data_IF_282131505807
#
_entry.id   IF_282131505807
#
_cell.length_a   1.000
_cell.length_b   1.000
_cell.length_c   1.000
_cell.angle_alpha   90.00
_cell.angle_beta   90.00
_cell.angle_gamma   90.00
#
_symmetry.space_group_name_H-M   'P 1'
#
loop_
_entity.id
_entity.type
_entity.pdbx_description
1 polymer ?
#
# COMPACT_ATOMS: atom_id res chain seq x y z
N UNK A 1 -13.44 11.70 13.41
CA UNK A 1 -13.79 10.49 15.16
C UNK A 1 -12.27 11.11 15.80
N UNK A 2 -13.05 11.35 17.22
CA UNK A 2 -11.67 11.79 17.90
C UNK A 2 -11.32 10.36 18.76
N UNK A 3 -9.95 10.75 19.11
CA UNK A 3 -9.12 9.81 19.40
C UNK A 3 -9.82 8.98 21.28
N UNK A 4 -9.87 7.74 21.22
CA UNK A 4 -10.47 7.39 22.88
C UNK A 4 -9.66 7.33 23.75
N UNK A 5 -8.23 7.38 23.54
CA UNK A 5 -7.10 7.88 24.74
C UNK A 5 -6.14 8.67 23.93
N UNK A 6 -6.34 10.08 24.20
CA UNK A 6 -5.11 11.14 23.59
C UNK A 6 -3.91 11.06 24.85
N UNK A 7 -2.62 11.29 23.77
CA UNK A 7 -1.73 10.94 24.89
C UNK A 7 -1.22 12.68 25.28
N UNK A 8 -0.68 13.03 26.03
CA UNK A 8 -0.64 14.38 26.46
C UNK A 8 0.37 14.68 26.09
N UNK A 9 1.33 15.54 25.38
CA UNK A 9 2.81 15.50 24.99
C UNK A 9 3.00 16.71 25.23
N UNK A 10 3.58 16.98 26.32
CA UNK A 10 4.25 18.37 27.00
C UNK A 10 5.57 18.08 26.23
N UNK A 11 5.75 19.57 25.14
CA UNK A 11 6.76 20.23 24.45
C UNK A 11 7.29 21.76 25.11
N UNK A 12 8.49 21.67 25.38
CA UNK A 12 8.82 23.33 25.99
C UNK A 12 9.64 23.64 24.35
N UNK A 13 9.26 24.67 23.88
CA UNK A 13 10.04 25.23 22.84
C UNK A 13 10.53 26.83 22.59
N UNK A 14 11.61 27.48 22.83
CA UNK A 14 11.89 29.05 23.21
C UNK A 14 11.44 29.19 24.22
N UNK A 15 10.88 28.82 25.44
CA UNK A 15 10.47 29.20 26.86
C UNK A 15 9.13 29.03 26.97
N UNK A 16 8.42 28.76 25.92
CA UNK A 16 6.96 28.37 25.88
C UNK A 16 6.48 26.77 25.54
N UNK A 17 6.15 26.59 27.10
CA UNK A 17 5.60 25.26 27.09
C UNK A 17 4.00 24.87 26.89
N UNK A 18 4.13 24.22 25.87
CA UNK A 18 2.82 24.19 25.24
C UNK A 18 2.39 22.38 25.17
N UNK A 19 1.53 22.29 26.08
CA UNK A 19 0.49 21.43 26.19
C UNK A 19 -0.56 21.03 25.07
N UNK A 20 -0.38 19.53 24.14
CA UNK A 20 -1.74 18.98 23.43
C UNK A 20 -1.72 17.65 23.31
N UNK A 21 -2.57 16.88 23.10
CA UNK A 21 -3.47 15.63 23.02
C UNK A 21 -2.73 15.24 21.60
N UNK A 22 -2.24 14.60 21.60
CA UNK A 22 -1.34 13.51 20.24
C UNK A 22 -2.51 12.03 20.39
N UNK A 23 -3.16 11.92 19.21
CA UNK A 23 -3.82 10.73 18.48
C UNK A 23 -2.95 9.58 19.21
N UNK A 24 -3.48 8.33 20.17
CA UNK A 24 -2.67 7.30 20.84
C UNK A 24 -2.31 6.61 19.37
N UNK A 25 -2.86 6.48 18.48
CA UNK A 25 -2.75 5.41 16.85
C UNK A 25 -3.19 4.49 17.04
N UNK A 26 -3.67 3.81 18.48
CA UNK A 26 -3.89 2.16 19.27
C UNK A 26 -5.60 2.11 18.63
N UNK A 27 -6.13 3.23 19.40
CA UNK A 27 -7.77 2.93 19.15
C UNK A 27 -8.37 3.04 18.09
N UNK A 28 -9.41 2.26 17.69
CA UNK A 28 -10.78 2.04 16.81
C UNK A 28 -10.62 3.27 15.88
N UNK A 29 -10.92 4.61 16.76
CA UNK A 29 -11.13 5.90 15.73
C UNK A 29 -9.29 6.09 15.38
N UNK A 30 -8.79 6.17 15.57
CA UNK A 30 -7.04 6.20 15.61
C UNK A 30 -6.49 5.67 14.03
N UNK A 31 -7.05 4.30 14.21
CA UNK A 31 -7.06 3.48 12.67
C UNK A 31 -7.85 3.96 11.75
N UNK A 32 -9.09 3.79 12.40
CA UNK A 32 -10.32 4.70 10.97
C UNK A 32 -9.58 5.61 10.64
N UNK A 33 -9.25 6.72 11.02
CA UNK A 33 -8.71 8.37 10.55
C UNK A 33 -6.98 7.50 9.79
N UNK A 34 -6.37 7.05 10.02
CA UNK A 34 -5.29 6.28 9.18
C UNK A 34 -5.56 5.99 8.21
N UNK A 35 -6.42 4.87 8.15
CA UNK A 35 -6.74 4.34 6.74
C UNK A 35 -7.34 5.27 6.43
N UNK A 36 -8.39 5.72 6.57
CA UNK A 36 -8.81 7.36 5.62
C UNK A 36 -8.02 7.93 5.12
N UNK A 37 -7.10 8.57 6.01
CA UNK A 37 -5.68 9.09 5.15
C UNK A 37 -4.92 8.41 4.27
N UNK A 38 -4.83 7.35 4.34
CA UNK A 38 -3.98 6.66 3.49
C UNK A 38 -4.78 6.28 2.13
N UNK A 39 -6.11 6.19 2.37
CA UNK A 39 -7.22 6.00 1.00
C UNK A 39 -7.19 7.10 0.40
N UNK A 40 -6.90 8.13 1.24
CA UNK A 40 -7.05 9.78 0.83
C UNK A 40 -5.67 9.56 -0.24
N UNK A 41 -4.69 9.76 0.44
CA UNK A 41 -3.06 10.13 -0.59
C UNK A 41 -3.06 8.99 -1.29
N UNK A 42 -3.55 7.99 -1.84
CA UNK A 42 -3.74 6.26 -3.33
C UNK A 42 -4.62 7.59 -3.79
N UNK A 43 -5.77 8.12 -3.51
CA UNK A 43 -6.52 8.81 -4.71
C UNK A 43 -6.34 9.78 -5.25
N UNK A 44 -5.55 10.96 -4.20
CA UNK A 44 -4.50 12.01 -4.80
C UNK A 44 -3.48 11.88 -5.40
N UNK A 45 -2.72 10.40 -5.04
CA UNK A 45 -1.53 10.15 -6.14
C UNK A 45 -2.10 9.68 -7.47
N UNK A 46 -3.47 9.22 -7.48
CA UNK A 46 -4.02 8.44 -8.83
C UNK A 46 -4.54 9.86 -9.77
N UNK A 47 -4.74 10.72 -9.27
CA UNK A 47 -5.43 12.16 -9.50
C UNK A 47 -4.16 12.86 -10.74
N UNK A 48 -2.90 12.46 -10.30
CA UNK A 48 -1.72 13.27 -10.90
C UNK A 48 -1.35 12.20 -12.24
N UNK A 49 -1.93 11.17 -12.29
CA UNK A 49 -1.49 10.24 -13.59
C UNK A 49 -2.93 9.91 -14.21
N UNK A 50 -2.95 9.84 -15.43
CA UNK A 50 -4.27 9.48 -16.66
C UNK A 50 -5.08 8.37 -16.44
N UNK A 51 -3.75 7.40 -15.87
CA UNK A 51 -4.28 5.75 -15.76
C UNK A 51 -3.63 5.53 -14.68
N UNK A 52 -4.87 4.60 -14.13
CA UNK A 52 -4.34 3.67 -12.88
C UNK A 52 -4.77 2.62 -12.83
N UNK A 53 -4.08 1.31 -12.33
CA UNK A 53 -4.78 0.23 -11.95
C UNK A 53 -4.47 -0.63 -10.97
N UNK A 54 -5.12 -1.94 -10.78
CA UNK A 54 -5.33 -2.19 -9.61
C UNK A 54 -5.25 -3.53 -10.16
N UNK A 55 -4.08 -4.06 -9.25
CA UNK A 55 -3.55 -5.42 -9.78
C UNK A 55 -3.47 -6.30 -8.30
N UNK A 56 -3.92 -7.76 -8.66
CA UNK A 56 -4.03 -8.85 -7.32
C UNK A 56 -3.08 -9.74 -8.25
N UNK A 57 -1.78 -10.39 -7.31
CA UNK A 57 -0.95 -11.19 -7.50
C UNK A 57 -1.34 -12.69 -6.71
N UNK A 58 -1.23 -13.62 -6.87
CA UNK A 58 -1.64 -14.93 -6.34
C UNK A 58 -0.26 -15.78 -6.90
N UNK A 59 0.49 -16.79 -6.15
CA UNK A 59 0.73 -17.67 -6.14
C UNK A 59 0.17 -18.80 -6.80
N UNK A 60 0.83 -19.46 -7.86
CA UNK A 60 -0.02 -21.04 -8.50
C UNK A 60 0.79 -21.95 -7.60
N UNK A 61 0.62 -23.25 -7.63
CA UNK A 61 1.26 -24.44 -6.42
C UNK A 61 2.28 -24.55 -6.09
N UNK A 62 2.93 -24.32 -7.59
CA UNK A 62 4.06 -24.93 -7.73
C UNK A 62 5.23 -23.38 -7.11
N UNK A 63 4.76 -21.99 -6.87
CA UNK A 63 5.54 -21.43 -6.56
C UNK A 63 4.84 -20.60 -5.46
N UNK A 64 3.79 -21.37 -4.90
CA UNK A 64 3.49 -21.19 -3.62
C UNK A 64 4.69 -21.60 -2.11
N UNK A 65 5.04 -20.60 -1.54
CA UNK A 65 6.03 -20.65 -0.46
C UNK A 65 5.73 -22.13 0.35
N UNK A 66 6.87 -22.48 0.76
CA UNK A 66 6.79 -23.31 1.79
C UNK A 66 7.42 -23.10 3.42
N UNK A 67 7.03 -22.77 4.63
CA UNK A 67 5.42 -22.65 4.39
C UNK A 67 4.85 -21.70 3.79
N UNK A 68 3.55 -21.68 3.76
CA UNK A 68 2.86 -20.78 2.56
C UNK A 68 2.46 -19.20 3.53
N UNK A 69 3.21 -18.51 3.02
CA UNK A 69 3.35 -17.45 3.58
C UNK A 69 3.69 -16.12 3.06
N UNK A 70 3.88 -14.92 3.26
CA UNK A 70 3.91 -13.34 2.79
C UNK A 70 5.93 -13.51 2.48
N UNK A 71 5.96 -13.11 1.21
CA UNK A 71 7.52 -12.77 1.14
C UNK A 71 7.74 -11.79 0.87
N UNK A 72 8.47 -10.81 1.13
CA UNK A 72 8.36 -9.28 1.09
C UNK A 72 9.44 -8.97 -0.12
N UNK A 73 10.36 -9.95 -0.88
CA UNK A 73 11.25 -9.83 -1.51
C UNK A 73 10.38 -10.30 -2.87
N UNK A 74 9.40 -11.03 -3.18
CA UNK A 74 8.99 -11.64 -4.40
C UNK A 74 8.30 -9.82 -4.68
N UNK A 75 7.68 -9.38 -3.91
CA UNK A 75 7.31 -8.00 -4.39
C UNK A 75 8.01 -7.08 -4.83
N UNK A 76 8.90 -7.08 -4.25
CA UNK A 76 10.26 -5.78 -4.22
C UNK A 76 10.64 -6.62 -5.80
N UNK A 77 11.38 -7.83 -5.94
CA UNK A 77 11.48 -8.31 -7.11
C UNK A 77 10.54 -7.99 -8.26
N UNK A 78 9.55 -8.28 -8.00
CA UNK A 78 8.17 -8.07 -9.33
C UNK A 78 8.26 -6.44 -9.68
N UNK A 79 8.19 -6.06 -8.41
CA UNK A 79 8.68 -4.23 -9.19
C UNK A 79 9.25 -3.80 -9.93
N UNK A 80 10.65 -5.27 -8.93
CA UNK A 80 12.19 -4.26 -10.21
C UNK A 80 12.14 -4.51 -11.47
N UNK A 81 11.07 -6.26 -11.68
CA UNK A 81 11.15 -6.53 -13.24
C UNK A 81 10.40 -5.79 -13.25
N UNK A 82 9.37 -5.18 -13.19
CA UNK A 82 8.41 -4.68 -13.96
C UNK A 82 8.84 -2.95 -14.46
N UNK A 83 9.78 -2.29 -13.49
CA UNK A 83 10.22 -1.21 -14.20
C UNK A 83 11.08 -1.26 -14.93
N UNK A 84 12.22 -2.62 -15.29
CA UNK A 84 12.68 -2.93 -16.32
C UNK A 84 12.53 -3.01 -17.70
N UNK A 85 10.91 -3.41 -17.17
CA UNK A 85 10.14 -3.57 -19.17
C UNK A 85 9.31 -2.36 -19.50
N UNK A 86 8.93 -1.56 -18.67
CA UNK A 86 8.72 -0.19 -18.50
C UNK A 86 9.72 0.82 -19.02
N UNK A 87 11.00 0.42 -18.74
CA UNK A 87 11.49 1.15 -19.26
C UNK A 87 12.03 2.38 -20.66
N UNK A 88 11.85 3.86 -20.81
CA UNK A 88 11.94 4.50 -19.84
C UNK A 88 11.10 5.17 -18.80
N UNK A 89 9.55 4.74 -18.97
CA UNK A 89 8.70 5.02 -18.85
C UNK A 89 8.76 5.03 -16.98
N UNK A 90 9.12 5.69 -16.48
CA UNK A 90 8.31 5.58 -14.82
C UNK A 90 7.05 5.42 -14.31
N UNK A 91 6.76 4.37 -13.54
CA UNK A 91 5.33 4.48 -12.80
C UNK A 91 5.90 4.12 -11.66
N UNK A 92 4.30 4.47 -10.38
CA UNK A 92 4.51 4.61 -9.01
C UNK A 92 3.94 3.16 -8.89
N UNK A 93 3.65 3.12 -7.42
CA UNK A 93 3.51 2.19 -6.77
C UNK A 93 2.57 2.47 -5.34
N UNK A 94 1.22 1.80 -5.20
CA UNK A 94 1.23 1.52 -3.59
C UNK A 94 0.81 0.02 -3.56
N UNK A 95 1.54 -1.02 -2.79
CA UNK A 95 0.87 -2.10 -2.71
C UNK A 95 1.20 -2.97 -1.08
N UNK A 96 0.59 -3.90 -0.81
CA UNK A 96 0.14 -4.26 0.31
C UNK A 96 0.47 -6.17 0.16
N UNK A 97 0.88 -6.88 1.51
CA UNK A 97 0.78 -8.36 0.95
C UNK A 97 -0.73 -8.48 2.21
N UNK A 98 -1.39 -9.96 1.90
CA UNK A 98 -2.31 -9.97 2.76
C UNK A 98 -2.70 -11.60 2.46
N UNK A 99 -2.99 -12.25 3.74
CA UNK A 99 -3.61 -13.59 3.61
C UNK A 99 -5.29 -14.04 3.11
N UNK A 100 -5.53 -14.67 2.58
CA UNK A 100 -6.87 -15.21 2.25
C UNK A 100 -7.12 -15.60 3.67
N UNK A 101 -8.55 -14.87 3.47
CA UNK A 101 -9.61 -15.20 5.60
C UNK A 101 -9.94 -16.38 5.54
N UNK A 102 -9.72 -17.40 4.41
CA UNK A 102 -10.67 -18.86 4.57
C UNK A 102 -9.45 -19.67 4.24
N UNK A 103 -8.11 -19.52 3.63
CA UNK A 103 -7.16 -20.35 3.26
C UNK A 103 -5.36 -19.72 3.98
N UNK A 104 -5.81 -18.33 4.37
CA UNK A 104 -4.37 -17.92 5.05
C UNK A 104 -3.15 -18.42 3.36
N UNK A 105 -4.02 -18.20 2.62
CA UNK A 105 -3.05 -18.28 1.18
C UNK A 105 -2.46 -16.77 0.67
N UNK A 106 -1.39 -16.62 0.84
CA UNK A 106 -0.52 -15.27 0.63
C UNK A 106 -1.02 -14.57 -1.06
N UNK A 107 -1.37 -13.24 -0.67
CA UNK A 107 -1.67 -12.61 -2.22
C UNK A 107 -1.34 -11.30 -1.83
N UNK A 108 -0.85 -10.39 -3.26
CA UNK A 108 -0.25 -9.14 -2.85
C UNK A 108 -1.14 -8.05 -3.87
N UNK A 109 -1.72 -7.06 -3.60
CA UNK A 109 -3.06 -6.04 -4.02
C UNK A 109 -1.79 -4.79 -4.26
N UNK A 110 -1.10 -4.15 -5.57
CA UNK A 110 -0.87 -3.29 -6.03
C UNK A 110 -1.61 -2.44 -6.82
N UNK A 111 -1.51 -1.57 -6.86
CA UNK A 111 -2.19 -0.01 -7.43
C UNK A 111 -0.36 0.37 -8.08
N UNK A 112 -0.61 0.05 -9.63
CA UNK A 112 0.47 1.11 -10.12
C UNK A 112 -0.48 2.43 -10.83
N UNK A 113 0.53 3.77 -10.67
CA UNK A 113 0.09 4.46 -11.00
C UNK A 113 0.84 5.00 -12.58
N UNK A 114 -0.17 5.81 -13.57
CA UNK A 114 0.68 6.05 -14.58
C UNK A 114 0.41 4.81 -15.60
N UNK A 115 0.41 3.61 -15.34
CA UNK A 115 -0.47 2.31 -16.07
C UNK A 115 -1.80 2.51 -16.98
N UNK A 116 -2.14 2.43 -18.62
CA UNK A 116 -3.00 2.09 -18.66
C UNK A 116 -3.99 0.15 -18.31
N UNK A 117 -5.18 0.43 -18.06
CA UNK A 117 -5.51 -1.05 -18.38
C UNK A 117 -5.55 -1.32 -19.59
N UNK A 118 -4.92 -2.78 -19.99
CA UNK A 118 -5.35 -2.90 -21.58
C UNK A 118 -4.53 -4.36 -21.31
N UNK A 119 -4.46 -5.08 -22.54
CA UNK A 119 -3.55 -6.54 -22.53
C UNK A 119 -2.02 -6.12 -22.45
N UNK A 120 -1.81 -4.98 -23.12
CA UNK A 120 -0.08 -4.88 -22.93
C UNK A 120 0.57 -5.11 -21.82
N UNK A 121 0.00 -3.97 -21.01
CA UNK A 121 0.26 -4.21 -19.41
C UNK A 121 -0.05 -5.25 -18.38
N UNK A 122 -1.47 -5.93 -19.25
CA UNK A 122 -1.75 -7.13 -18.48
C UNK A 122 -0.28 -8.56 -18.87
N UNK A 123 -0.01 -8.28 -20.05
CA UNK A 123 1.28 -9.10 -20.21
C UNK A 123 2.23 -9.27 -19.97
N UNK A 124 2.72 -8.09 -19.74
CA UNK A 124 3.78 -7.15 -18.78
C UNK A 124 3.77 -7.59 -17.42
N UNK A 125 2.95 -7.48 -16.28
CA UNK A 125 2.43 -7.96 -15.36
C UNK A 125 2.61 -9.18 -14.45
N UNK A 126 1.96 -9.75 -16.08
CA UNK A 126 1.80 -11.07 -15.85
C UNK A 126 3.24 -11.89 -15.74
N UNK A 127 4.19 -11.78 -17.07
CA UNK A 127 5.69 -11.97 -17.15
C UNK A 127 6.67 -11.25 -16.06
N UNK A 128 6.65 -10.18 -15.30
CA UNK A 128 7.16 -9.89 -14.37
C UNK A 128 6.72 -10.55 -12.96
N UNK A 129 5.46 -11.38 -12.88
CA UNK A 129 5.53 -11.94 -11.48
C UNK A 129 5.24 -13.36 -11.79
N UNK A 130 5.52 -14.25 -12.76
CA UNK A 130 5.95 -15.42 -13.03
C UNK A 130 6.20 -16.44 -11.87
N UNK A 131 5.27 -15.97 -11.18
CA UNK A 131 5.38 -16.94 -9.56
C UNK A 131 3.39 -17.62 -9.80
N UNK A 132 2.68 -16.83 -10.94
CA UNK A 132 1.03 -17.84 -10.93
C UNK A 132 0.00 -16.61 -11.83
N UNK A 133 -1.03 -16.71 -10.75
CA UNK A 133 -2.04 -15.67 -11.54
C UNK A 133 -1.94 -14.27 -10.92
N UNK A 134 -2.50 -13.58 -12.18
CA UNK A 134 -2.84 -12.22 -12.27
C UNK A 134 -4.14 -11.62 -12.56
N UNK A 135 -4.69 -10.63 -12.19
CA UNK A 135 -5.76 -9.82 -12.40
C UNK A 135 -5.66 -8.68 -12.35
N UNK A 136 -5.82 -7.77 -12.87
CA UNK A 136 -5.81 -6.13 -13.59
C UNK A 136 -7.40 -5.70 -14.02
N UNK A 137 -7.24 -4.20 -13.05
CA UNK A 137 -8.52 -3.75 -13.36
C UNK A 137 -8.59 -2.39 -13.16
N UNK A 138 -8.91 -1.32 -13.58
CA UNK A 138 -8.94 -0.14 -13.47
C UNK A 138 -8.83 0.43 -11.72
N UNK A 139 -8.50 1.50 -11.25
CA UNK A 139 -7.96 1.77 -10.05
C UNK A 139 -9.42 2.15 -9.46
N UNK A 140 -10.43 1.89 -8.92
CA UNK A 140 -11.47 2.80 -8.21
C UNK A 140 -11.23 3.26 -6.49
N UNK A 141 -12.19 4.21 -6.25
CA UNK A 141 -12.38 4.84 -4.74
C UNK A 141 -12.28 3.29 -3.99
N UNK A 142 -12.72 1.99 -3.69
CA UNK A 142 -13.46 1.57 -2.73
C UNK A 142 -12.04 0.41 -3.53
N UNK A 143 -11.42 0.18 -4.50
CA UNK A 143 -10.11 -0.70 -4.32
C UNK A 143 -8.71 0.41 -3.46
N UNK A 144 -9.14 1.43 -3.94
CA UNK A 144 -8.02 2.46 -2.92
C UNK A 144 -8.60 2.18 -1.24
N UNK A 145 -9.56 2.45 -1.02
CA UNK A 145 -9.78 2.08 0.31
C UNK A 145 -9.34 0.67 0.61
N UNK A 146 -9.44 -0.22 0.24
CA UNK A 146 -9.50 -1.80 0.29
C UNK A 146 -8.03 -1.91 0.54
N UNK A 147 -7.26 -1.43 0.09
CA UNK A 147 -5.75 -1.54 -0.38
C UNK A 147 -5.04 -0.55 1.18
N UNK A 148 -5.50 0.20 1.45
CA UNK A 148 -5.47 1.72 2.36
C UNK A 148 -5.33 0.39 4.01
N UNK A 149 -6.46 -0.11 3.98
CA UNK A 149 -6.84 -0.92 5.20
C UNK A 149 -5.60 -2.12 5.96
N UNK A 150 -4.51 -2.28 5.01
CA UNK A 150 -3.55 -3.26 5.25
C UNK A 150 -2.37 -2.06 6.11
N UNK A 151 -2.43 -0.80 5.53
CA UNK A 151 -1.44 0.15 6.28
C UNK A 151 -1.72 -0.22 8.18
N UNK A 152 -2.54 -0.63 8.32
CA UNK A 152 -2.83 -0.56 9.51
C UNK A 152 -3.18 -1.53 10.06
N UNK A 153 -2.72 -2.95 9.31
CA UNK A 153 -3.57 -3.95 10.11
C UNK A 153 -2.26 -5.05 11.22
N UNK A 154 -1.01 -4.04 11.08
CA UNK A 154 -0.38 -4.29 11.70
C UNK A 154 -0.20 -4.66 13.47
N UNK A 155 -1.35 -4.08 14.27
CA UNK A 155 -1.66 -3.90 15.24
C UNK A 155 -2.72 -4.15 15.94
N UNK A 156 -3.74 -5.66 15.17
CA UNK A 156 -4.78 -5.82 15.55
C UNK A 156 -5.26 -7.36 15.09
N UNK A 157 -5.11 -8.04 14.44
CA UNK A 157 -5.73 -9.11 14.14
C UNK A 157 -4.46 -10.51 14.00
N UNK A 158 -3.29 -10.49 14.53
CA UNK A 158 -2.22 -11.09 14.67
C UNK A 158 -2.48 -12.63 15.07
N UNK A 159 -3.56 -12.84 15.97
CA UNK A 159 -4.33 -14.33 16.95
C UNK A 159 -4.31 -15.56 16.07
N UNK A 160 -4.17 -15.27 14.46
CA UNK A 160 -4.77 -16.06 13.73
C UNK A 160 -3.47 -16.44 12.94
N UNK A 161 -2.54 -15.75 12.67
CA UNK A 161 -1.15 -16.23 11.85
C UNK A 161 -0.01 -17.47 13.07
N UNK A 162 -0.01 -18.30 12.50
CA UNK A 162 1.25 -19.35 13.31
C UNK A 162 2.52 -18.41 13.44
N UNK A 163 3.26 -18.45 14.33
CA UNK A 163 4.58 -18.39 15.30
C UNK A 163 5.88 -17.93 13.81
N UNK A 164 5.95 -16.85 13.73
CA UNK A 164 7.27 -16.60 12.54
C UNK A 164 6.75 -16.84 11.29
N UNK A 165 5.30 -16.33 10.72
CA UNK A 165 4.87 -16.04 10.02
C UNK A 165 5.12 -14.79 9.62
N UNK A 166 5.20 -14.39 8.34
CA UNK A 166 5.74 -12.92 7.94
C UNK A 166 3.97 -11.96 8.13
N UNK A 167 4.16 -10.82 8.99
CA UNK A 167 3.10 -10.19 8.90
C UNK A 167 2.30 -9.31 7.88
N UNK A 168 1.12 -9.10 7.58
CA UNK A 168 0.67 -8.48 6.51
C UNK A 168 1.62 -7.04 6.57
N UNK A 169 2.13 -6.39 5.66
CA UNK A 169 2.47 -5.32 5.28
C UNK A 169 1.99 -4.14 4.12
N UNK A 170 2.49 -3.14 4.10
CA UNK A 170 2.84 -2.24 2.94
C UNK A 170 3.66 -1.48 2.50
N UNK A 171 3.94 -1.55 0.98
CA UNK A 171 5.51 -0.58 0.69
C UNK A 171 5.12 0.44 -0.45
N UNK A 172 5.69 1.29 -0.65
CA UNK A 172 5.46 2.34 -1.54
C UNK A 172 6.30 2.97 -2.56
N UNK A 173 6.04 3.36 -3.48
CA UNK A 173 7.52 4.45 -4.39
C UNK A 173 7.32 5.47 -2.98
N UNK A 174 9.25 5.72 -2.80
CA UNK A 174 9.05 7.02 -1.49
C UNK A 174 9.98 8.01 -2.04
N UNK A 175 10.41 8.19 -3.33
CA UNK A 175 11.47 8.95 -3.70
C UNK A 175 10.59 9.90 -5.24
N UNK A 176 9.34 10.76 -5.11
CA UNK A 176 8.86 11.62 -3.65
C UNK A 176 7.69 10.30 -3.02
N UNK A 177 7.65 10.37 -1.53
CA UNK A 177 6.43 9.77 -1.35
C UNK A 177 5.13 9.67 -2.19
N UNK A 178 4.38 8.77 -1.66
CA UNK A 178 3.21 8.93 -2.53
C UNK A 178 2.31 10.34 -1.76
N UNK A 179 1.88 11.35 -2.80
CA UNK A 179 1.24 12.32 -2.38
C UNK A 179 2.17 13.52 -2.48
N UNK A 180 3.81 13.75 -2.51
CA UNK A 180 4.08 14.67 -2.30
C UNK A 180 4.52 15.34 -4.17
N UNK A 181 4.02 14.88 -4.26
CA UNK A 181 3.93 15.43 -6.50
C UNK A 181 3.00 16.31 -6.11
N UNK A 182 1.36 16.65 -5.35
CA UNK A 182 0.62 17.14 -5.39
C UNK A 182 1.09 18.82 -4.64
N UNK A 183 2.17 18.20 -4.00
CA UNK A 183 2.64 19.59 -2.97
C UNK A 183 3.73 20.76 -3.92
N UNK A 184 4.21 19.59 -4.89
CA UNK A 184 5.55 20.22 -5.41
C UNK A 184 4.91 20.80 -6.68
N UNK A 185 2.91 20.43 -7.80
CA UNK A 185 2.74 21.21 -8.35
C UNK A 185 2.00 22.14 -8.69
N UNK A 186 1.74 22.48 -7.08
CA UNK A 186 0.61 23.53 -6.65
C UNK A 186 1.66 24.94 -5.98
N UNK A 187 3.00 24.88 -5.85
CA UNK A 187 3.94 25.41 -5.25
C UNK A 187 4.50 26.38 -6.66
N UNK A 188 4.29 25.97 -8.23
CA UNK A 188 4.86 26.47 -9.08
C UNK A 188 3.56 27.11 -9.86
N UNK A 189 2.83 27.72 -9.01
CA UNK A 189 1.54 29.09 -9.57
C UNK A 189 1.91 30.25 -8.63
N UNK A 190 3.39 31.10 -8.99
CA UNK A 190 3.76 32.12 -8.18
C UNK A 190 4.31 33.27 -9.26
#
# INVERSE_FOLDING_TARGET
MECLFPVVQDEENAGVRTLFNRPCGYCEACRLTYRQTWAARIQLEAQCHAENIFVTLTYDQDHLPDPPQLVPDHLSAFVKRLRARFAPLQFRFFACGEYGSRTLRPHYHVVLFGLPCNAEVERQVLSAWGAGHVSISQLSPARASYVAKYVCKDISDDDKLPEGYQREFARMSRNPGNWCWFYRSCSGCG
#
